data_IF_490771154572
#
_entry.id   IF_490771154572
#
_cell.length_a   1.000
_cell.length_b   1.000
_cell.length_c   1.000
_cell.angle_alpha   90.00
_cell.angle_beta   90.00
_cell.angle_gamma   90.00
#
_symmetry.space_group_name_H-M   'P 1'
#
loop_
_entity.id
_entity.type
_entity.pdbx_description
1 polymer ?
#
# COMPACT_ATOMS: atom_id res chain seq x y z
N UNK A 1 11.13 9.07 19.97
CA UNK A 1 9.94 8.29 19.05
C UNK A 1 10.56 8.40 18.12
N UNK A 2 9.98 6.97 16.94
CA UNK A 2 10.47 7.00 15.72
C UNK A 2 9.63 6.87 14.57
N UNK A 3 8.23 7.69 15.44
CA UNK A 3 7.31 7.96 14.20
C UNK A 3 6.53 9.17 14.79
N UNK A 4 5.96 10.07 13.47
CA UNK A 4 5.33 11.11 13.77
C UNK A 4 4.74 11.31 14.50
N UNK A 5 3.53 12.23 15.56
CA UNK A 5 2.69 12.40 16.09
C UNK A 5 1.34 12.35 15.29
N UNK A 6 0.21 11.97 15.85
CA UNK A 6 -1.08 11.36 15.07
C UNK A 6 -1.32 12.55 14.78
N UNK A 7 -1.31 13.80 15.89
CA UNK A 7 -2.37 14.79 15.75
C UNK A 7 -1.33 15.84 16.35
N UNK A 8 -1.70 17.47 16.78
CA UNK A 8 -1.67 18.30 17.63
C UNK A 8 -3.41 18.44 18.24
N UNK A 9 -3.35 18.36 19.93
CA UNK A 9 -4.13 18.74 20.44
C UNK A 9 -4.43 20.27 20.47
N UNK A 10 -5.30 20.70 21.45
CA UNK A 10 -6.00 22.40 20.86
C UNK A 10 -5.21 23.18 21.87
N UNK A 11 -4.19 22.42 22.70
CA UNK A 11 -2.85 23.13 23.36
C UNK A 11 -1.66 23.26 22.38
N UNK A 12 -1.90 22.56 21.09
CA UNK A 12 -0.61 22.42 20.26
C UNK A 12 0.36 21.52 20.96
N UNK A 13 -0.47 20.29 21.33
CA UNK A 13 0.44 19.23 22.27
C UNK A 13 0.90 18.48 21.35
N UNK A 14 1.55 17.56 21.28
CA UNK A 14 1.59 16.23 20.89
C UNK A 14 0.74 14.94 21.15
N UNK A 15 -0.14 14.10 20.40
CA UNK A 15 -0.85 13.38 20.18
C UNK A 15 0.10 12.61 20.02
N UNK A 16 1.09 11.69 21.10
CA UNK A 16 2.23 10.78 20.47
C UNK A 16 1.23 9.19 20.59
N UNK A 17 1.00 9.03 19.64
CA UNK A 17 0.29 7.60 18.81
C UNK A 17 1.24 7.12 18.21
N UNK A 18 0.93 5.96 18.12
CA UNK A 18 1.86 5.13 16.90
C UNK A 18 0.18 5.11 15.95
N UNK A 19 0.31 5.46 14.64
CA UNK A 19 -1.16 5.14 14.00
C UNK A 19 -0.25 5.26 12.64
N UNK A 20 -1.13 4.75 11.34
CA UNK A 20 -0.61 4.51 9.79
C UNK A 20 -0.68 5.57 9.30
N UNK A 21 -1.12 7.18 9.78
CA UNK A 21 -1.15 8.16 9.45
C UNK A 21 0.41 8.45 9.10
N UNK A 22 1.24 7.99 10.08
CA UNK A 22 2.42 8.74 9.56
C UNK A 22 2.92 7.75 8.05
N UNK A 23 2.87 6.89 7.85
CA UNK A 23 2.81 6.44 6.13
C UNK A 23 2.40 7.37 5.11
N UNK A 24 1.07 7.90 5.28
CA UNK A 24 0.31 8.55 4.58
C UNK A 24 1.39 10.42 4.18
N UNK A 25 2.08 10.84 5.96
CA UNK A 25 3.20 12.00 5.17
C UNK A 25 4.63 10.99 4.41
N UNK A 26 4.56 9.80 4.30
CA UNK A 26 5.59 9.47 3.42
C UNK A 26 4.84 10.01 1.66
N UNK A 27 3.52 9.56 1.51
CA UNK A 27 2.61 9.50 0.23
C UNK A 27 3.06 11.30 -0.15
N UNK A 28 3.12 12.03 0.80
CA UNK A 28 2.85 13.58 0.32
C UNK A 28 4.26 13.58 0.15
N UNK A 29 4.91 13.35 0.53
CA UNK A 29 6.76 13.79 0.54
C UNK A 29 7.17 14.46 1.58
N UNK A 30 6.47 14.84 2.72
CA UNK A 30 6.92 16.03 3.40
C UNK A 30 7.62 15.56 4.76
N UNK A 31 7.84 13.96 4.61
CA UNK A 31 8.99 13.29 5.41
C UNK A 31 10.63 13.68 4.93
N UNK A 32 11.32 14.21 6.08
CA UNK A 32 12.91 14.07 5.47
C UNK A 32 13.10 12.70 5.54
N UNK A 33 14.06 12.64 3.94
CA UNK A 33 15.12 11.47 3.62
C UNK A 33 15.34 10.56 5.24
N UNK A 34 15.92 11.33 5.56
CA UNK A 34 16.50 10.30 6.81
C UNK A 34 15.65 10.20 8.00
N UNK A 35 14.98 10.36 7.76
CA UNK A 35 13.30 9.85 8.96
C UNK A 35 12.71 8.87 8.11
N UNK A 36 12.23 8.86 6.96
CA UNK A 36 11.88 7.89 6.17
C UNK A 36 11.94 6.51 6.41
N UNK A 37 13.16 6.10 6.74
CA UNK A 37 13.31 4.97 7.08
C UNK A 37 13.07 4.41 8.29
N UNK A 38 12.96 5.31 9.19
CA UNK A 38 12.59 4.91 11.02
C UNK A 38 10.80 5.19 10.72
N UNK A 39 10.54 5.86 9.69
CA UNK A 39 8.80 5.35 9.70
C UNK A 39 8.71 4.43 9.56
N UNK A 40 9.16 3.74 7.97
CA UNK A 40 9.51 2.90 7.66
C UNK A 40 9.30 1.34 8.00
N UNK A 41 10.47 1.19 9.43
CA UNK A 41 10.18 0.54 10.30
C UNK A 41 10.08 0.47 10.71
N UNK A 42 9.60 1.42 11.56
CA UNK A 42 8.53 1.24 12.75
C UNK A 42 6.48 0.73 12.07
N UNK A 43 6.04 1.34 11.10
CA UNK A 43 4.56 1.01 10.39
C UNK A 43 4.97 -0.94 10.36
N UNK A 44 6.78 -1.16 9.82
CA UNK A 44 6.18 -2.55 9.67
C UNK A 44 6.69 -3.78 10.75
N UNK A 45 6.90 -2.75 11.95
CA UNK A 45 7.19 -3.79 13.23
C UNK A 45 5.70 -4.31 13.48
N UNK A 46 6.04 -5.50 14.39
CA UNK A 46 5.08 -6.58 15.14
C UNK A 46 3.86 -6.00 15.41
N UNK A 47 3.74 -4.72 16.24
CA UNK A 47 2.62 -4.20 16.55
C UNK A 47 1.92 -3.41 15.42
N UNK A 48 1.90 -3.01 14.86
CA UNK A 48 1.57 -2.33 13.71
C UNK A 48 1.47 -3.51 12.49
N UNK A 49 2.27 -3.94 12.28
CA UNK A 49 1.98 -5.15 10.56
C UNK A 49 1.51 -6.33 11.03
N UNK A 50 0.44 -6.81 10.36
CA UNK A 50 -0.25 -8.24 11.01
C UNK A 50 0.36 -9.67 9.86
N UNK A 51 0.63 -9.56 8.92
CA UNK A 51 0.94 -10.46 7.80
C UNK A 51 -0.13 -10.70 7.07
N UNK A 52 -1.20 -9.72 7.07
CA UNK A 52 -2.07 -9.09 6.04
C UNK A 52 -2.23 -7.75 5.82
N UNK A 53 -1.70 -6.50 6.22
CA UNK A 53 -1.49 -4.98 6.25
C UNK A 53 -0.90 -4.50 7.60
N UNK A 54 -0.62 -3.37 7.62
CA UNK A 54 -0.53 -2.68 8.33
C UNK A 54 -1.43 -1.97 9.16
N UNK A 55 -2.11 -2.31 10.77
CA UNK A 55 -2.97 -1.39 11.45
C UNK A 55 -3.15 -0.36 11.67
N UNK A 56 -4.22 0.48 11.91
CA UNK A 56 -4.41 2.01 11.77
C UNK A 56 -3.96 2.33 13.09
N UNK A 57 -3.94 1.28 14.15
CA UNK A 57 -3.46 1.69 15.46
C UNK A 57 -2.60 0.71 15.80
N UNK A 58 -1.27 1.41 16.33
CA UNK A 58 -0.13 0.15 17.26
C UNK A 58 -1.10 -0.95 18.23
N UNK A 59 -0.90 -2.27 18.00
CA UNK A 59 -1.33 -3.07 19.20
C UNK A 59 -0.85 -3.16 20.99
N UNK A 60 0.33 -1.76 20.68
CA UNK A 60 0.81 -1.42 22.01
C UNK A 60 0.11 -0.51 22.67
N UNK A 61 -1.20 0.09 22.11
CA UNK A 61 -1.98 1.84 22.48
C UNK A 61 -3.23 0.87 23.29
N UNK A 62 -3.34 1.84 24.50
CA UNK A 62 -4.35 0.99 25.73
C UNK A 62 -5.86 1.30 24.84
N UNK A 63 -5.77 1.77 23.61
CA UNK A 63 -7.10 2.19 22.66
C UNK A 63 -7.12 1.17 22.22
N UNK A 64 -5.83 -0.07 22.39
CA UNK A 64 -6.35 -0.64 20.54
C UNK A 64 -7.29 -1.74 20.53
N UNK A 65 -8.19 -2.08 20.06
CA UNK A 65 -8.98 -2.73 19.76
C UNK A 65 -9.18 -3.86 18.47
N UNK A 66 -9.00 -5.31 18.56
CA UNK A 66 -8.42 -5.92 17.43
C UNK A 66 -10.13 -5.72 16.70
N UNK A 67 -11.50 -5.75 16.81
CA UNK A 67 -12.44 -5.54 16.56
C UNK A 67 -12.96 -3.99 16.05
N UNK A 68 -12.50 -3.41 16.78
CA UNK A 68 -12.72 -1.78 16.71
C UNK A 68 -12.68 -1.48 14.86
N UNK A 69 -13.77 -0.72 14.54
CA UNK A 69 -13.93 -0.19 13.36
C UNK A 69 -12.55 0.47 12.98
N UNK A 70 -11.46 1.61 13.67
CA UNK A 70 -10.65 2.11 13.95
C UNK A 70 -9.68 2.13 14.53
N UNK A 71 -9.66 1.44 15.76
CA UNK A 71 -8.35 1.49 16.72
C UNK A 71 -7.97 0.44 16.28
N UNK A 72 -7.47 -0.35 15.30
CA UNK A 72 -6.31 -1.52 15.17
C UNK A 72 -6.65 -2.07 13.55
N UNK A 73 -7.84 -1.96 13.29
CA UNK A 73 -7.99 -2.57 12.03
C UNK A 73 -7.56 -2.50 10.97
N UNK A 74 -7.22 -3.39 9.61
CA UNK A 74 -6.44 -3.32 8.64
C UNK A 74 -7.23 -3.02 7.33
N UNK A 75 -6.99 -1.57 6.77
CA UNK A 75 -7.65 -1.02 5.24
C UNK A 75 -6.62 -1.40 4.01
N UNK A 76 -7.47 -1.51 3.11
CA UNK A 76 -6.43 -1.78 2.02
C UNK A 76 -5.95 -0.84 1.54
N UNK A 77 -7.07 0.49 0.92
CA UNK A 77 -7.05 1.30 0.56
C UNK A 77 -5.40 2.54 2.02
N UNK A 78 -5.63 2.64 2.91
CA UNK A 78 -5.04 2.85 4.14
C UNK A 78 -3.59 2.46 3.96
N UNK A 79 -3.50 0.62 3.34
CA UNK A 79 -2.05 -0.04 2.92
C UNK A 79 -1.99 0.63 1.83
N UNK A 80 -2.64 0.88 0.98
CA UNK A 80 -2.22 1.33 -0.94
C UNK A 80 -1.38 2.48 -0.57
N UNK A 81 -1.75 3.37 0.06
CA UNK A 81 -1.76 4.47 0.11
C UNK A 81 -0.06 4.59 1.15
N UNK A 82 0.17 4.13 1.75
CA UNK A 82 1.47 3.70 2.28
C UNK A 82 2.58 2.73 1.32
N UNK A 83 1.93 1.86 0.53
CA UNK A 83 2.74 1.51 -0.55
C UNK A 83 3.48 2.40 -1.66
N UNK A 84 2.73 3.22 -1.75
CA UNK A 84 2.99 4.40 -2.66
C UNK A 84 3.75 5.01 -1.67
N UNK A 85 3.77 5.52 -0.40
CA UNK A 85 5.00 6.27 0.23
C UNK A 85 6.26 5.26 -0.37
N UNK A 86 5.96 4.19 0.71
CA UNK A 86 6.97 3.23 0.98
C UNK A 86 8.18 3.46 -0.46
N UNK A 87 7.20 3.53 -1.51
CA UNK A 87 7.57 3.23 -3.04
C UNK A 87 8.57 4.97 -3.51
N UNK A 88 7.83 5.70 -2.80
CA UNK A 88 7.76 7.40 -3.31
C UNK A 88 9.56 7.24 -2.51
N UNK A 89 9.94 6.46 -1.67
CA UNK A 89 10.93 6.71 -0.43
C UNK A 89 12.16 5.25 -1.04
N UNK A 90 11.69 4.51 -2.50
CA UNK A 90 12.69 3.32 -2.87
C UNK A 90 12.53 2.27 -1.88
N UNK A 91 11.46 2.31 -1.25
CA UNK A 91 11.03 1.40 -0.30
C UNK A 91 10.42 -0.01 -1.28
N UNK A 92 10.77 -0.25 -2.22
CA UNK A 92 10.34 -1.20 -3.11
C UNK A 92 9.69 -2.70 -2.50
N UNK A 93 10.77 -3.08 -1.78
CA UNK A 93 10.50 -4.29 -0.76
C UNK A 93 9.29 -4.87 -0.03
N UNK A 94 9.42 -3.51 0.60
CA UNK A 94 8.02 -3.35 1.46
C UNK A 94 7.24 -3.38 0.95
N UNK A 95 6.99 -2.04 -0.31
CA UNK A 95 5.73 -1.25 -0.89
C UNK A 95 4.83 -3.16 -1.66
N UNK A 96 6.01 -3.57 -2.44
CA UNK A 96 5.48 -5.11 -2.93
C UNK A 96 4.89 -5.80 -1.55
N UNK A 97 5.86 -6.27 -0.48
CA UNK A 97 4.96 -6.99 0.53
C UNK A 97 3.75 -6.18 1.25
N UNK A 98 3.23 -5.18 1.32
CA UNK A 98 2.22 -4.99 1.61
C UNK A 98 1.38 -5.31 0.53
N UNK A 99 1.53 -5.40 -0.85
CA UNK A 99 0.60 -5.78 -2.17
C UNK A 99 0.26 -7.00 -1.96
N UNK A 100 1.52 -8.06 -1.81
CA UNK A 100 1.15 -9.53 -1.56
C UNK A 100 0.12 -9.97 -0.25
N UNK A 101 0.32 -9.34 0.66
CA UNK A 101 -0.51 -9.45 2.02
C UNK A 101 -1.77 -8.66 1.65
N UNK A 102 -2.04 -7.94 1.24
CA UNK A 102 -3.41 -7.92 0.93
C UNK A 102 -4.18 -8.10 -0.47
N UNK A 103 -3.40 -9.06 -1.07
CA UNK A 103 -3.48 -9.36 -2.35
C UNK A 103 -4.14 -10.35 -1.76
N UNK A 104 -3.02 -11.58 -1.03
CA UNK A 104 -3.25 -12.90 -0.46
C UNK A 104 -4.57 -12.70 0.70
N UNK A 105 -4.92 -11.63 1.46
CA UNK A 105 -6.14 -11.51 2.15
C UNK A 105 -7.33 -11.74 1.40
N UNK A 106 -7.12 -11.05 -0.06
CA UNK A 106 -8.38 -10.80 -1.14
C UNK A 106 -8.30 -12.65 -1.00
N UNK A 107 -7.70 -13.27 -1.39
CA UNK A 107 -7.76 -14.55 -1.97
C UNK A 107 -8.91 -15.50 -1.03
N UNK A 108 -9.16 -14.76 0.33
CA UNK A 108 -9.91 -16.01 0.55
C UNK A 108 -11.41 -15.36 0.75
N UNK A 109 -11.49 -14.54 -0.39
CA UNK A 109 -13.00 -14.52 -0.66
C UNK A 109 -13.38 -14.45 -1.78
N UNK A 110 -14.57 -14.13 -2.29
CA UNK A 110 -15.20 -14.83 -3.05
C UNK A 110 -14.89 -13.70 -4.33
N UNK A 111 -14.56 -14.11 -5.41
CA UNK A 111 -14.16 -13.26 -6.59
C UNK A 111 -12.58 -12.57 -6.21
N UNK A 112 -11.69 -12.93 -5.29
CA UNK A 112 -11.24 -12.12 -4.65
C UNK A 112 -11.02 -10.53 -4.41
N UNK A 113 -12.24 -9.94 -3.75
CA UNK A 113 -12.85 -8.71 -3.48
C UNK A 113 -12.12 -8.57 -2.50
N UNK A 114 -11.57 -7.22 -2.16
CA UNK A 114 -10.81 -6.47 -1.28
C UNK A 114 -12.34 -6.17 -0.55
N UNK A 115 -12.21 -6.05 0.65
CA UNK A 115 -13.04 -5.96 1.74
C UNK A 115 -12.83 -4.49 2.01
N UNK A 116 -13.84 -3.98 2.45
CA UNK A 116 -13.65 -2.13 3.22
C UNK A 116 -12.50 -2.27 4.32
N UNK A 117 -12.52 -3.34 5.32
CA UNK A 117 -11.47 -3.74 6.44
C UNK A 117 -11.52 -4.99 6.84
N UNK A 118 -10.53 -5.39 7.53
CA UNK A 118 -10.16 -6.25 8.09
C UNK A 118 -10.00 -6.47 9.54
N UNK A 119 -10.01 -7.10 10.62
CA UNK A 119 -10.21 -7.04 12.14
C UNK A 119 -8.34 -7.04 11.84
N UNK A 120 -8.19 -6.55 12.92
CA UNK A 120 -6.35 -6.25 13.58
C UNK A 120 -5.51 -7.91 13.94
N UNK A 121 -6.38 -8.90 13.82
CA UNK A 121 -5.89 -9.99 14.22
C UNK A 121 -4.57 -10.39 13.23
N UNK A 122 -3.42 -10.73 14.16
CA UNK A 122 -2.40 -11.44 13.25
C UNK A 122 -2.72 -13.01 12.18
N UNK A 123 -1.87 -12.77 11.35
CA UNK A 123 -1.52 -14.09 10.09
C UNK A 123 -1.46 -15.42 11.30
N UNK A 124 -0.68 -15.30 12.00
CA UNK A 124 -0.22 -16.35 12.72
C UNK A 124 -1.25 -16.51 13.84
N UNK A 125 -2.52 -15.87 14.41
CA UNK A 125 -3.76 -16.21 15.21
C UNK A 125 -4.11 -16.59 14.51
N UNK A 126 -4.72 -16.76 13.32
CA UNK A 126 -6.00 -17.07 12.31
C UNK A 126 -5.21 -17.56 10.73
N UNK A 127 -5.98 -18.50 10.51
CA UNK A 127 -5.77 -19.19 9.40
C UNK A 127 -6.61 -18.49 8.06
N UNK A 128 -7.12 -17.25 8.36
CA UNK A 128 -7.80 -16.65 7.28
C UNK A 128 -7.77 -14.89 7.97
N UNK A 129 -7.68 -14.20 7.09
CA UNK A 129 -8.05 -12.81 7.57
C UNK A 129 -9.56 -12.65 8.00
N UNK A 130 -9.53 -12.24 9.18
CA UNK A 130 -11.07 -12.11 9.50
C UNK A 130 -11.65 -10.68 8.71
N UNK A 131 -13.11 -10.62 8.45
CA UNK A 131 -13.43 -9.79 8.65
C UNK A 131 -14.56 -8.86 9.39
N UNK A 132 -14.19 -7.72 8.85
CA UNK A 132 -15.19 -7.13 10.40
C UNK A 132 -16.61 -7.00 9.73
N UNK A 133 -17.35 -7.12 10.93
CA UNK A 133 -18.68 -7.67 10.75
C UNK A 133 -19.57 -6.17 9.79
N UNK A 134 -19.69 -5.54 10.07
CA UNK A 134 -19.75 -4.03 9.30
C UNK A 134 -19.34 -3.57 7.96
N UNK A 135 -18.17 -4.31 7.64
CA UNK A 135 -17.46 -4.51 6.45
C UNK A 135 -18.33 -4.19 4.89
N UNK A 136 -18.17 -2.88 4.22
CA UNK A 136 -18.55 -3.08 3.17
C UNK A 136 -18.02 -3.75 1.82
N UNK A 137 -18.95 -4.59 1.32
CA UNK A 137 -18.19 -5.48 -0.06
C UNK A 137 -19.37 -5.51 -0.93
N UNK A 138 -19.20 -5.19 -1.86
CA UNK A 138 -17.84 -4.40 -2.41
C UNK A 138 -17.85 -2.83 -2.16
N UNK A 139 -16.30 -2.24 -1.76
CA UNK A 139 -16.37 -0.76 -1.37
C UNK A 139 -15.46 -0.47 -2.76
N UNK A 140 -15.75 1.38 -3.00
CA UNK A 140 -15.37 1.40 -4.09
C UNK A 140 -13.60 1.48 -3.96
N UNK A 141 -13.08 2.28 -3.00
CA UNK A 141 -12.06 2.93 -2.40
C UNK A 141 -11.04 1.07 -2.11
N UNK A 142 -11.45 0.23 -1.79
CA UNK A 142 -10.79 -1.02 -1.47
C UNK A 142 -10.39 -1.55 -2.62
N UNK A 143 -11.53 -1.68 -4.10
CA UNK A 143 -11.32 -1.88 -4.93
C UNK A 143 -10.24 -1.04 -5.93
N UNK A 144 -9.95 0.10 -5.75
CA UNK A 144 -9.00 0.99 -6.00
C UNK A 144 -7.78 1.05 -5.29
N UNK A 145 -8.09 0.23 -4.08
CA UNK A 145 -6.46 -0.20 -4.13
C UNK A 145 -5.63 -1.01 -4.45
N UNK A 146 -6.55 -2.06 -5.56
CA UNK A 146 -5.56 -2.76 -6.03
C UNK A 146 -4.73 -2.50 -7.46
N UNK A 147 -4.81 -1.19 -8.01
CA UNK A 147 -4.61 -0.24 -8.65
C UNK A 147 -3.43 0.50 -8.43
N UNK A 148 -3.73 1.38 -6.90
CA UNK A 148 -2.76 1.55 -6.23
C UNK A 148 -1.75 1.02 -6.12
N UNK A 149 -1.52 -0.54 -5.40
CA UNK A 149 -0.92 -1.65 -4.79
C UNK A 149 0.03 -1.45 -6.17
N UNK A 150 -0.28 -2.32 -7.92
CA UNK A 150 0.40 -2.40 -8.50
C UNK A 150 1.17 -1.16 -9.15
N UNK A 151 0.39 -0.11 -9.00
CA UNK A 151 1.59 0.93 -9.21
C UNK A 151 2.51 1.58 -8.32
N UNK A 152 2.45 1.32 -6.66
CA UNK A 152 3.69 1.51 -6.06
C UNK A 152 4.52 -0.03 -6.61
N UNK A 153 4.01 -1.13 -7.01
CA UNK A 153 5.39 -1.83 -7.19
C UNK A 153 5.85 -1.50 -8.43
N UNK A 154 4.93 -1.05 -9.73
CA UNK A 154 5.69 -0.41 -10.89
C UNK A 154 6.34 1.08 -10.78
N UNK A 155 6.10 1.34 -9.60
CA UNK A 155 6.90 2.55 -9.38
C UNK A 155 6.29 4.09 -10.38
N UNK A 156 4.97 3.95 -11.05
CA UNK A 156 4.07 4.53 -11.86
C UNK A 156 4.04 6.44 -11.20
N UNK A 157 4.69 7.31 -12.30
CA UNK A 157 4.54 8.57 -11.91
C UNK A 157 3.83 9.04 -13.72
N UNK A 158 2.53 9.14 -13.60
CA UNK A 158 2.06 9.79 -14.95
C UNK A 158 2.23 11.18 -15.34
N UNK A 159 2.46 11.44 -15.83
CA UNK A 159 2.75 13.36 -16.36
C UNK A 159 1.97 13.20 -17.81
N UNK A 160 0.78 13.21 -17.84
CA UNK A 160 -0.29 13.17 -18.81
C UNK A 160 -0.20 14.57 -19.75
N UNK A 161 -0.28 15.71 -19.14
CA UNK A 161 0.13 16.78 -20.06
C UNK A 161 1.18 16.95 -20.85
N UNK A 162 2.21 16.38 -20.37
CA UNK A 162 3.58 16.13 -21.14
C UNK A 162 3.83 14.80 -21.96
N UNK A 163 2.89 14.09 -22.05
CA UNK A 163 2.65 12.77 -22.49
C UNK A 163 3.77 12.06 -21.83
N UNK A 164 4.08 11.81 -20.59
CA UNK A 164 5.23 10.89 -20.12
C UNK A 164 4.51 9.85 -19.28
N UNK A 165 5.38 9.01 -19.24
CA UNK A 165 5.26 8.17 -17.61
C UNK A 165 6.43 7.91 -17.32
N UNK A 166 6.45 7.96 -16.16
CA UNK A 166 7.85 7.47 -15.54
C UNK A 166 7.44 6.48 -14.68
N UNK A 167 8.32 5.03 -14.70
CA UNK A 167 8.41 3.50 -14.50
C UNK A 167 9.70 3.63 -13.45
N UNK A 168 9.02 2.92 -12.37
CA UNK A 168 10.43 2.61 -11.27
C UNK A 168 10.49 1.12 -10.63
N UNK A 169 10.19 0.09 -11.69
CA UNK A 169 9.33 -1.35 -11.30
C UNK A 169 10.30 -1.57 -10.30
N UNK A 170 9.87 -2.69 -9.20
CA UNK A 170 10.23 -3.30 -8.37
C UNK A 170 9.35 -4.64 -8.19
N UNK A 171 9.47 -5.69 -8.93
CA UNK A 171 8.38 -6.77 -8.90
C UNK A 171 9.15 -7.86 -7.68
N UNK A 172 8.58 -8.57 -6.87
CA UNK A 172 8.87 -9.56 -6.35
C UNK A 172 9.02 -10.68 -6.55
N UNK A 173 9.50 -12.11 -5.96
CA UNK A 173 10.21 -13.43 -6.93
C UNK A 173 8.34 -13.72 -7.24
N UNK A 174 7.44 -13.66 -6.45
CA UNK A 174 6.28 -14.07 -6.22
C UNK A 174 5.32 -13.80 -7.84
N UNK A 175 5.60 -12.65 -7.94
CA UNK A 175 5.59 -12.00 -9.65
C UNK A 175 6.38 -11.33 -10.27
N UNK A 176 6.50 -12.63 -11.03
CA UNK A 176 8.11 -12.66 -12.19
C UNK A 176 8.17 -12.04 -12.99
N UNK A 177 6.63 -12.21 -13.45
CA UNK A 177 5.92 -11.28 -14.77
C UNK A 177 4.43 -10.51 -14.84
N UNK A 178 4.66 -9.62 -15.31
CA UNK A 178 3.54 -8.72 -15.83
C UNK A 178 3.53 -8.11 -16.65
N UNK A 179 2.39 -7.83 -17.52
CA UNK A 179 2.10 -7.00 -18.70
C UNK A 179 0.52 -6.46 -18.37
N UNK A 180 0.65 -4.92 -17.96
CA UNK A 180 -0.42 -3.93 -17.96
C UNK A 180 -0.17 -3.75 -19.85
N UNK A 181 -1.83 -4.06 -20.23
CA UNK A 181 -2.34 -3.31 -21.22
C UNK A 181 -3.24 -3.06 -21.09
N UNK A 182 -3.67 -2.09 -22.07
CA UNK A 182 -4.43 -0.44 -22.34
C UNK A 182 -4.04 0.27 -21.41
N UNK A 183 -3.35 0.98 -20.97
CA UNK A 183 -2.22 1.53 -20.03
C UNK A 183 -2.58 2.87 -20.98
N UNK A 184 -3.56 4.17 -20.12
CA UNK A 184 -3.76 5.65 -21.18
C UNK A 184 -2.80 6.09 -20.38
N UNK A 185 -2.48 6.94 -21.09
CA UNK A 185 -1.49 7.88 -20.49
C UNK A 185 -1.74 9.76 -21.60
N UNK A 186 -2.57 10.73 -21.08
CA UNK A 186 -2.58 11.42 -22.41
C UNK A 186 -3.86 11.04 -23.62
N UNK A 187 -3.25 10.78 -25.32
CA UNK A 187 -3.78 10.62 -26.08
C UNK A 187 -3.60 9.07 -26.06
N UNK A 188 -2.20 8.74 -25.80
CA UNK A 188 -1.90 7.51 -26.22
C UNK A 188 -2.24 6.04 -24.73
N UNK A 189 -2.57 4.97 -26.01
CA UNK A 189 -2.85 4.07 -25.15
C UNK A 189 -1.71 2.82 -25.57
N UNK A 190 -0.79 2.44 -24.35
CA UNK A 190 0.45 1.82 -24.11
C UNK A 190 0.01 0.04 -23.62
N UNK A 191 0.95 -1.00 -23.89
CA UNK A 191 1.24 -2.00 -23.38
C UNK A 191 2.71 -1.76 -22.84
N UNK A 192 2.68 -2.59 -21.48
CA UNK A 192 4.10 -2.58 -21.29
C UNK A 192 4.45 -4.12 -20.58
N UNK A 193 5.34 -4.47 -20.96
CA UNK A 193 5.41 -5.65 -19.75
C UNK A 193 7.11 -5.26 -18.94
N UNK A 194 6.42 -6.03 -17.84
CA UNK A 194 8.02 -5.94 -16.65
C UNK A 194 7.97 -7.88 -16.29
N UNK A 195 9.71 -7.98 -15.96
CA UNK A 195 9.93 -9.04 -15.63
C UNK A 195 11.44 -8.63 -15.25
N UNK A 196 10.68 -10.16 -14.32
CA UNK A 196 12.45 -10.15 -13.28
C UNK A 196 13.20 -11.38 -13.72
N UNK A 197 14.52 -10.75 -13.90
CA UNK A 197 16.10 -11.22 -14.17
C UNK A 197 16.88 -10.97 -13.60
N UNK A 198 17.81 -11.93 -12.73
CA UNK A 198 18.96 -12.14 -11.86
C UNK A 198 18.75 -10.77 -10.62
N UNK A 199 17.65 -11.36 -10.31
CA UNK A 199 17.28 -10.15 -9.30
C UNK A 199 16.99 -8.96 -9.52
N UNK A 200 16.91 -8.12 -10.68
CA UNK A 200 16.81 -7.37 -10.90
C UNK A 200 15.28 -7.35 -11.53
N UNK A 201 14.04 -6.12 -12.03
CA UNK A 201 13.49 -5.52 -12.76
C UNK A 201 13.21 -5.02 -13.83
N UNK A 202 13.30 -5.76 -15.23
CA UNK A 202 13.01 -5.03 -16.10
C UNK A 202 11.94 -4.86 -16.92
N UNK A 203 11.75 -3.94 -18.23
CA UNK A 203 10.34 -3.65 -18.44
C UNK A 203 10.75 -3.02 -20.22
N UNK A 204 9.68 -2.87 -20.93
CA UNK A 204 9.83 -2.92 -22.19
C UNK A 204 8.51 -2.54 -22.95
N UNK A 205 8.11 -1.37 -23.17
CA UNK A 205 7.14 -0.96 -23.77
C UNK A 205 6.58 -2.30 -25.05
N UNK A 206 5.61 -2.85 -25.34
CA UNK A 206 5.22 -3.75 -26.36
C UNK A 206 4.26 -3.05 -27.52
N UNK A 207 3.86 -2.01 -27.08
CA UNK A 207 3.15 -1.65 -28.35
C UNK A 207 2.69 -0.33 -27.69
N UNK A 208 2.39 1.00 -28.65
CA UNK A 208 2.11 1.66 -28.29
C UNK A 208 1.18 2.66 -29.86
N UNK A 209 -0.03 3.51 -29.30
CA UNK A 209 -1.13 4.13 -30.31
C UNK A 209 -1.28 5.43 -29.87
N UNK A 210 -1.62 6.60 -30.45
CA UNK A 210 -2.10 7.73 -30.40
C UNK A 210 -3.56 7.26 -30.85
N UNK A 211 -4.47 7.58 -29.95
CA UNK A 211 -6.00 7.60 -30.31
C UNK A 211 -5.82 9.16 -30.96
N UNK A 212 -6.41 9.19 -32.06
CA UNK A 212 -6.67 10.56 -32.77
C UNK A 212 -7.66 11.47 -32.54
#
# INVERSE_FOLDING_TARGET
HAAYALALDGDKKKVVTVASNAGHCLLSGIVPPERAKKVKERLMASDMWTGWGIRTLSASNPAFDPYDYQTGSVWPHDNAIIALGFKRYGFGAEAAQIAHDISKAASYFQLNQLLELYTAFRRDETTFPVQYIGANVPQAWAAGSAFMLTAAMLGFMPDAPHNKLYVNPWLPGWLPDLTIQDLRVGPHKLAIRFWRQSGETHFQVISGRSEE
#
